data_IF_977112427220
#
_entry.id   IF_977112427220
#
_cell.length_a   1.000
_cell.length_b   1.000
_cell.length_c   1.000
_cell.angle_alpha   90.00
_cell.angle_beta   90.00
_cell.angle_gamma   90.00
#
_symmetry.space_group_name_H-M   'P 1'
#
loop_
_entity.id
_entity.type
_entity.pdbx_description
1 polymer ?
#
# COMPACT_ATOMS: atom_id res chain seq x y z
N UNK A 1 27.55 -32.61 55.50
CA UNK A 1 28.10 -31.63 54.64
C UNK A 1 27.26 -30.82 53.36
N UNK A 2 27.24 -29.18 53.76
CA UNK A 2 26.19 -28.76 53.03
C UNK A 2 27.03 -27.97 51.51
N UNK A 3 26.47 -27.39 50.54
CA UNK A 3 26.52 -26.68 49.69
C UNK A 3 27.39 -27.10 48.03
N UNK A 4 26.30 -26.59 47.27
CA UNK A 4 27.33 -26.55 46.03
C UNK A 4 26.27 -25.52 45.00
N UNK A 5 26.85 -24.35 44.39
CA UNK A 5 25.57 -23.20 44.78
C UNK A 5 26.20 -23.12 42.69
N UNK A 6 24.60 -22.69 41.96
CA UNK A 6 24.94 -22.72 40.87
C UNK A 6 25.57 -22.10 40.58
N UNK A 7 26.41 -21.75 39.76
CA UNK A 7 27.17 -20.26 39.18
C UNK A 7 26.81 -20.60 37.49
N UNK A 8 26.11 -19.08 36.99
CA UNK A 8 25.86 -18.84 36.10
C UNK A 8 26.81 -17.66 35.75
N UNK A 9 28.05 -18.16 34.91
CA UNK A 9 29.13 -17.06 34.33
C UNK A 9 28.28 -16.90 32.77
N UNK A 10 27.74 -15.36 33.03
CA UNK A 10 27.31 -14.78 31.93
C UNK A 10 28.71 -13.28 31.57
N UNK A 11 29.18 -14.40 30.44
CA UNK A 11 30.52 -13.49 29.73
C UNK A 11 29.66 -12.51 29.03
N UNK A 12 29.67 -11.45 29.37
CA UNK A 12 29.34 -10.21 28.08
C UNK A 12 30.55 -10.16 27.18
N UNK A 13 30.62 -10.43 26.38
CA UNK A 13 31.61 -10.10 25.00
C UNK A 13 30.67 -8.31 24.64
N UNK A 14 31.02 -7.64 25.08
CA UNK A 14 30.66 -6.08 24.65
C UNK A 14 31.20 -5.96 23.05
N UNK A 15 30.24 -5.95 22.33
CA UNK A 15 30.29 -5.40 20.97
C UNK A 15 29.42 -4.44 19.92
N UNK A 16 29.80 -3.32 20.48
CA UNK A 16 29.38 -1.72 19.75
C UNK A 16 27.79 -1.58 19.12
N UNK A 17 27.07 -0.75 20.12
CA UNK A 17 26.13 0.02 19.40
C UNK A 17 25.91 -0.02 17.98
N UNK A 18 24.81 -0.34 17.28
CA UNK A 18 24.17 0.42 16.29
C UNK A 18 22.89 -0.08 15.89
N UNK A 19 21.51 0.75 15.43
CA UNK A 19 21.02 0.20 14.37
C UNK A 19 19.42 -0.04 15.55
N UNK A 20 18.25 1.10 16.17
CA UNK A 20 16.97 0.75 15.97
C UNK A 20 16.38 1.66 15.50
N UNK A 21 15.21 0.52 14.85
CA UNK A 21 13.88 1.04 14.34
C UNK A 21 13.20 -0.76 14.59
N UNK A 22 11.67 -0.08 14.50
CA UNK A 22 10.44 0.28 14.59
C UNK A 22 9.37 -0.03 15.42
N UNK A 23 9.03 1.07 16.14
CA UNK A 23 7.44 0.61 16.69
C UNK A 23 6.77 0.96 16.28
N UNK A 24 5.59 0.08 16.46
CA UNK A 24 4.09 0.07 15.51
C UNK A 24 3.50 1.31 16.27
N UNK A 25 2.24 1.87 15.82
CA UNK A 25 1.59 3.11 16.44
C UNK A 25 0.15 2.73 16.96
N UNK A 26 0.11 1.43 17.41
CA UNK A 26 -0.88 1.10 17.96
C UNK A 26 -0.69 0.03 19.58
N UNK A 27 -0.49 0.71 20.54
CA UNK A 27 -0.82 0.24 21.77
C UNK A 27 -0.82 1.57 22.79
N UNK A 28 -1.92 2.04 24.05
CA UNK A 28 -1.90 2.96 24.31
C UNK A 28 -1.67 2.95 26.26
N UNK A 29 -1.33 4.13 26.09
CA UNK A 29 -0.99 4.79 27.68
C UNK A 29 0.35 4.61 28.42
N UNK A 30 0.79 5.71 28.97
CA UNK A 30 0.17 6.75 30.06
C UNK A 30 1.55 8.41 29.64
N UNK A 31 1.36 9.23 30.21
CA UNK A 31 1.91 10.55 29.69
C UNK A 31 2.94 10.73 30.95
N UNK A 32 3.76 11.05 30.78
CA UNK A 32 4.18 12.40 31.56
C UNK A 32 5.74 13.09 31.77
N UNK A 33 5.45 14.45 31.24
CA UNK A 33 6.49 15.46 31.34
C UNK A 33 8.00 15.84 30.63
N UNK A 34 7.82 16.22 30.24
CA UNK A 34 9.09 17.88 30.06
C UNK A 34 10.24 17.48 29.66
N UNK A 35 10.98 17.99 28.51
CA UNK A 35 11.67 18.79 28.04
C UNK A 35 12.66 18.98 26.78
N UNK A 36 12.53 19.77 25.71
CA UNK A 36 13.28 20.76 24.70
C UNK A 36 14.51 20.20 24.16
N UNK A 37 14.28 20.19 22.64
CA UNK A 37 15.52 20.48 21.93
C UNK A 37 15.76 19.28 21.49
N UNK A 38 15.89 19.32 19.49
CA UNK A 38 16.85 18.80 18.27
C UNK A 38 18.06 18.17 18.59
N UNK A 39 19.03 18.04 17.69
CA UNK A 39 18.54 17.04 16.38
C UNK A 39 19.60 16.20 15.78
N UNK A 40 18.64 15.22 14.38
CA UNK A 40 19.88 14.62 13.53
C UNK A 40 20.17 12.93 13.71
N UNK A 41 19.79 12.35 12.19
CA UNK A 41 19.73 11.31 12.04
C UNK A 41 21.36 10.81 11.63
N UNK A 42 21.19 9.60 11.11
CA UNK A 42 21.89 8.47 10.54
C UNK A 42 21.71 7.08 10.47
N UNK A 43 21.35 6.42 9.27
CA UNK A 43 21.20 5.14 9.16
C UNK A 43 22.30 3.93 9.49
N UNK A 44 21.42 2.08 9.76
CA UNK A 44 22.60 1.28 9.27
C UNK A 44 21.49 -0.07 9.54
N UNK A 45 21.02 -0.85 9.02
CA UNK A 45 20.42 -2.23 9.26
C UNK A 45 21.54 -3.24 8.87
N UNK A 46 21.56 -4.94 9.68
CA UNK A 46 21.95 -6.15 9.49
C UNK A 46 20.87 -6.95 9.17
N UNK A 47 20.91 -7.88 8.72
CA UNK A 47 20.07 -8.85 8.43
C UNK A 47 20.18 -10.25 9.25
N UNK A 48 19.31 -10.80 9.89
CA UNK A 48 19.33 -12.19 10.80
C UNK A 48 18.29 -12.84 10.84
N UNK A 49 18.50 -14.10 9.61
CA UNK A 49 17.53 -15.03 9.83
C UNK A 49 17.39 -16.32 10.36
N UNK A 50 16.93 -16.30 11.21
CA UNK A 50 16.73 -17.78 12.38
C UNK A 50 16.36 -18.69 11.84
N UNK A 51 16.69 -19.37 11.35
CA UNK A 51 15.90 -20.99 11.19
C UNK A 51 15.59 -22.26 12.83
N UNK A 52 14.94 -22.50 12.54
CA UNK A 52 15.16 -23.29 14.16
C UNK A 52 14.86 -24.82 13.62
N UNK A 53 15.81 -25.24 14.36
CA UNK A 53 16.22 -26.91 14.26
C UNK A 53 15.87 -27.27 15.86
N UNK A 54 14.76 -28.40 15.30
CA UNK A 54 14.40 -29.19 16.47
C UNK A 54 14.98 -30.34 16.64
N UNK A 55 15.79 -30.57 17.08
CA UNK A 55 16.30 -32.15 17.60
C UNK A 55 15.65 -32.89 18.69
N UNK A 56 14.62 -33.87 18.21
CA UNK A 56 14.09 -34.59 19.40
C UNK A 56 14.95 -36.40 19.21
N UNK A 57 15.59 -36.18 20.81
CA UNK A 57 16.02 -37.57 21.16
C UNK A 57 15.19 -38.13 21.69
N UNK A 58 14.69 -39.52 21.37
CA UNK A 58 13.59 -40.39 21.71
C UNK A 58 14.76 -41.41 22.49
N UNK A 59 15.47 -41.37 23.97
CA UNK A 59 15.88 -42.34 24.35
C UNK A 59 14.48 -43.85 24.70
N UNK A 60 14.71 -44.59 24.63
CA UNK A 60 13.42 -45.66 24.82
C UNK A 60 14.27 -46.61 25.31
N UNK A 61 13.55 -46.50 26.79
CA UNK A 61 14.02 -47.59 27.96
C UNK A 61 13.33 -48.82 27.71
N UNK A 62 14.31 -49.76 28.06
CA UNK A 62 14.16 -51.06 28.13
C UNK A 62 13.39 -51.76 29.30
N UNK A 63 12.10 -53.06 28.49
CA UNK A 63 11.30 -53.48 29.00
C UNK A 63 11.81 -54.34 30.10
N UNK A 64 11.83 -54.28 31.52
CA UNK A 64 12.28 -55.00 32.67
C UNK A 64 11.56 -56.58 32.23
N UNK A 65 12.35 -57.69 32.29
CA UNK A 65 12.27 -59.00 32.65
C UNK A 65 10.78 -59.38 33.15
N UNK A 66 10.00 -59.97 33.04
CA UNK A 66 8.30 -60.39 33.83
C UNK A 66 8.99 -61.94 34.64
N UNK A 67 8.50 -61.61 35.87
CA UNK A 67 8.87 -62.65 36.49
C UNK A 67 7.82 -63.89 36.33
N UNK A 68 8.33 -65.35 36.09
CA UNK A 68 7.56 -66.61 36.13
C UNK A 68 6.10 -66.30 37.31
N UNK A 69 5.39 -66.64 36.85
CA UNK A 69 4.25 -66.67 37.38
C UNK A 69 3.56 -68.22 38.01
N UNK A 70 3.11 -68.18 39.35
CA UNK A 70 3.17 -69.60 40.08
C UNK A 70 1.69 -70.01 39.44
N UNK A 71 1.32 -71.85 39.40
CA UNK A 71 0.22 -71.97 39.05
C UNK A 71 -0.84 -72.06 39.51
N UNK A 72 -1.84 -71.20 39.24
CA UNK A 72 -3.18 -71.45 40.02
C UNK A 72 -4.04 -72.20 39.53
N UNK A 73 -4.93 -73.07 40.98
CA UNK A 73 -5.82 -73.53 40.99
C UNK A 73 -7.07 -73.67 39.86
N UNK A 74 -8.44 -74.56 39.61
CA UNK A 74 -9.32 -74.45 38.71
C UNK A 74 -10.07 -74.46 39.20
N UNK A 75 -11.04 -73.25 38.54
CA UNK A 75 -12.57 -72.59 38.90
C UNK A 75 -13.13 -72.89 37.82
N UNK A 76 -14.70 -72.88 37.67
CA UNK A 76 -15.12 -73.34 36.36
C UNK A 76 -16.04 -72.14 35.49
N UNK A 77 -16.60 -72.60 34.53
CA UNK A 77 -17.21 -72.32 33.34
C UNK A 77 -18.04 -70.85 33.03
N UNK A 78 -17.57 -69.78 33.71
CA UNK A 78 -18.60 -69.08 32.81
C UNK A 78 -19.16 -68.00 31.60
N UNK A 79 -20.20 -68.90 30.88
CA UNK A 79 -20.27 -68.59 29.59
C UNK A 79 -19.59 -67.39 29.17
N UNK A 80 -19.36 -67.20 27.81
CA UNK A 80 -18.50 -66.30 27.24
C UNK A 80 -19.25 -65.13 27.13
N UNK A 81 -19.39 -63.82 27.40
CA UNK A 81 -20.25 -62.85 26.54
C UNK A 81 -19.66 -62.48 24.93
N UNK A 82 -21.01 -62.22 24.50
CA UNK A 82 -20.29 -61.80 22.97
C UNK A 82 -19.28 -61.14 22.78
N UNK A 83 -18.33 -61.11 21.66
CA UNK A 83 -17.53 -60.15 21.38
C UNK A 83 -18.29 -59.01 21.26
N UNK A 84 -17.15 -57.66 21.59
CA UNK A 84 -17.96 -56.35 21.25
C UNK A 84 -18.08 -56.16 19.82
N UNK A 85 -18.81 -55.61 19.32
CA UNK A 85 -18.98 -55.15 17.96
C UNK A 85 -18.19 -54.25 17.85
N UNK A 86 -18.00 -54.18 16.00
CA UNK A 86 -17.00 -53.52 15.44
C UNK A 86 -16.78 -51.94 15.83
N UNK A 87 -15.86 -51.58 16.03
CA UNK A 87 -15.81 -49.65 16.22
C UNK A 87 -16.54 -49.48 14.73
N UNK A 88 -17.18 -48.17 14.53
CA UNK A 88 -17.78 -47.71 13.75
C UNK A 88 -16.90 -46.72 13.04
N UNK A 89 -16.81 -47.23 11.36
CA UNK A 89 -15.65 -46.38 10.89
C UNK A 89 -15.48 -44.59 11.00
N UNK A 90 -14.55 -44.27 11.89
CA UNK A 90 -14.45 -42.82 11.59
C UNK A 90 -14.54 -41.95 9.70
N UNK A 91 -15.62 -41.25 10.12
CA UNK A 91 -15.77 -40.19 9.06
C UNK A 91 -14.47 -39.57 8.06
N UNK A 92 -14.13 -39.42 7.19
CA UNK A 92 -13.08 -39.03 6.28
C UNK A 92 -13.43 -37.84 7.05
N UNK A 93 -12.00 -36.77 6.80
CA UNK A 93 -12.20 -35.20 6.60
C UNK A 93 -12.28 -34.71 5.66
N UNK A 94 -13.19 -33.67 5.35
CA UNK A 94 -13.72 -33.49 4.16
C UNK A 94 -12.57 -32.65 3.52
N UNK A 95 -12.64 -32.41 2.17
CA UNK A 95 -11.20 -31.70 0.99
C UNK A 95 -11.46 -30.33 1.61
N UNK A 96 -10.08 -29.92 1.40
CA UNK A 96 -9.86 -28.51 1.63
C UNK A 96 -10.54 -27.85 0.57
N UNK A 97 -11.19 -26.61 0.46
CA UNK A 97 -11.72 -26.10 -0.82
C UNK A 97 -10.72 -25.44 -1.56
N UNK A 98 -11.08 -25.59 -2.95
CA UNK A 98 -10.18 -25.06 -4.04
C UNK A 98 -10.00 -23.78 -3.39
N UNK A 99 -8.43 -23.07 -4.04
CA UNK A 99 -8.60 -21.62 -3.53
C UNK A 99 -9.04 -21.30 -4.55
N UNK A 100 -9.56 -19.34 -3.82
CA UNK A 100 -10.24 -18.69 -4.34
C UNK A 100 -9.26 -18.25 -5.79
N UNK A 101 -9.92 -17.18 -6.69
CA UNK A 101 -9.39 -17.18 -7.81
C UNK A 101 -8.21 -15.88 -7.61
N UNK A 102 -7.23 -15.60 -7.88
CA UNK A 102 -5.86 -14.82 -7.93
C UNK A 102 -6.67 -13.48 -7.94
N UNK A 103 -6.96 -12.24 -6.76
CA UNK A 103 -7.01 -10.96 -7.13
C UNK A 103 -6.58 -10.33 -8.19
N UNK A 104 -7.29 -9.61 -9.48
CA UNK A 104 -7.17 -9.05 -10.37
C UNK A 104 -7.05 -7.60 -9.93
N UNK A 105 -5.56 -8.06 -9.84
CA UNK A 105 -5.05 -6.09 -10.19
C UNK A 105 -5.57 -5.30 -10.69
N UNK A 106 -5.97 -4.42 -10.74
CA UNK A 106 -6.26 -2.97 -12.07
C UNK A 106 -5.29 -1.80 -11.72
N UNK A 107 -4.53 -1.53 -12.37
CA UNK A 107 -3.99 -0.27 -13.04
C UNK A 107 -4.57 0.57 -13.98
N UNK A 108 -4.35 1.77 -13.50
CA UNK A 108 -4.33 2.98 -14.55
C UNK A 108 -4.05 4.36 -13.91
N UNK A 109 -2.96 4.73 -14.83
CA UNK A 109 -2.26 5.96 -14.85
C UNK A 109 -1.74 6.82 -15.76
N UNK A 110 -1.34 8.01 -15.61
CA UNK A 110 -1.12 8.78 -16.11
C UNK A 110 -0.31 10.14 -16.01
N UNK A 111 0.77 10.29 -16.29
CA UNK A 111 1.69 11.75 -16.05
C UNK A 111 2.09 12.64 -17.65
N UNK A 112 1.67 13.62 -17.65
CA UNK A 112 1.70 14.37 -18.95
C UNK A 112 2.40 16.07 -18.78
N UNK A 113 3.03 16.55 -19.33
CA UNK A 113 3.66 17.41 -19.71
C UNK A 113 3.07 18.93 -20.83
N UNK A 114 3.14 19.96 -20.34
CA UNK A 114 3.26 20.84 -21.52
C UNK A 114 4.16 21.84 -21.85
N UNK A 115 5.21 22.24 -22.62
CA UNK A 115 6.03 22.96 -22.88
C UNK A 115 5.54 23.79 -23.37
N UNK A 116 4.97 24.17 -23.73
CA UNK A 116 4.46 25.55 -24.57
C UNK A 116 3.03 26.46 -23.96
N UNK A 117 3.61 27.57 -23.72
CA UNK A 117 2.71 28.79 -22.78
C UNK A 117 1.15 28.51 -24.00
N UNK A 118 0.41 28.79 -22.99
CA UNK A 118 -0.77 29.38 -23.49
C UNK A 118 -1.46 30.66 -22.88
N UNK A 119 -2.07 31.67 -23.59
CA UNK A 119 -2.53 32.97 -23.80
C UNK A 119 -4.40 32.01 -24.02
N UNK A 120 -5.36 32.51 -22.89
CA UNK A 120 -6.61 32.67 -23.18
C UNK A 120 -7.60 33.49 -24.26
N UNK A 121 -8.27 32.47 -25.18
CA UNK A 121 -9.47 33.11 -25.50
C UNK A 121 -10.61 33.63 -25.28
N UNK A 122 -11.39 34.10 -26.25
CA UNK A 122 -12.83 34.99 -26.00
C UNK A 122 -13.72 33.67 -25.72
N UNK A 123 -13.42 32.17 -25.98
CA UNK A 123 -14.04 31.02 -25.59
C UNK A 123 -13.16 30.20 -24.55
N UNK A 124 -13.89 29.27 -23.73
CA UNK A 124 -13.14 28.34 -23.25
C UNK A 124 -12.22 27.33 -23.76
N UNK A 125 -11.24 26.93 -23.55
CA UNK A 125 -10.13 26.40 -23.82
C UNK A 125 -9.81 25.25 -23.14
N UNK A 126 -10.27 24.26 -23.91
CA UNK A 126 -9.13 22.76 -23.37
C UNK A 126 -7.46 23.02 -23.09
N UNK A 127 -7.06 22.36 -22.20
CA UNK A 127 -5.62 22.72 -21.75
C UNK A 127 -4.99 20.89 -22.62
N UNK A 128 -4.75 21.13 -23.41
CA UNK A 128 -3.66 20.05 -24.36
C UNK A 128 -2.28 19.82 -23.59
N UNK A 129 -1.69 19.07 -23.48
CA UNK A 129 -0.18 18.59 -23.36
C UNK A 129 0.86 18.16 -24.74
N UNK A 130 1.70 18.15 -24.62
CA UNK A 130 2.45 17.94 -25.98
C UNK A 130 3.83 17.09 -25.06
N UNK A 131 4.20 16.73 -23.77
CA UNK A 131 4.80 15.61 -23.70
C UNK A 131 4.16 14.41 -22.70
N UNK A 132 4.29 13.65 -23.02
CA UNK A 132 4.03 12.08 -22.39
C UNK A 132 4.86 11.50 -21.59
N UNK A 133 5.22 11.59 -20.41
CA UNK A 133 6.10 11.22 -19.37
C UNK A 133 4.87 9.93 -18.64
N UNK A 134 3.97 9.63 -18.41
CA UNK A 134 3.28 8.13 -18.29
C UNK A 134 2.28 7.99 -18.87
N UNK A 135 1.87 7.12 -19.99
CA UNK A 135 0.19 7.06 -19.88
C UNK A 135 -0.37 5.31 -20.04
N UNK A 136 -0.22 4.96 -19.15
CA UNK A 136 -0.97 3.10 -18.81
C UNK A 136 -1.85 3.18 -19.83
N UNK A 137 -1.94 2.15 -20.68
CA UNK A 137 -2.87 1.90 -21.81
C UNK A 137 -3.41 3.19 -22.91
N UNK A 138 -2.97 3.84 -22.50
CA UNK A 138 -3.18 4.77 -23.34
C UNK A 138 -4.30 5.46 -22.98
N UNK A 139 -4.93 5.64 -21.78
CA UNK A 139 -6.49 6.36 -21.01
C UNK A 139 -6.47 7.39 -21.20
N UNK A 140 -5.14 8.28 -21.25
CA UNK A 140 -4.98 9.85 -21.71
C UNK A 140 -4.80 10.07 -22.91
N UNK A 141 -5.74 10.86 -23.86
CA UNK A 141 -5.70 11.65 -25.12
C UNK A 141 -4.93 12.69 -25.17
N UNK A 142 -4.04 12.65 -25.60
CA UNK A 142 -2.83 13.75 -26.20
C UNK A 142 -3.70 14.41 -26.98
N UNK A 143 -4.51 14.40 -27.96
CA UNK A 143 -5.08 15.53 -28.47
C UNK A 143 -6.29 16.08 -28.10
N UNK A 144 -7.30 15.44 -27.60
CA UNK A 144 -7.70 16.06 -26.87
C UNK A 144 -7.79 16.95 -25.45
N UNK A 145 -6.70 16.54 -24.35
CA UNK A 145 -6.14 16.96 -23.42
C UNK A 145 -6.74 16.65 -22.07
N UNK A 146 -7.59 15.10 -22.77
CA UNK A 146 -8.93 14.24 -21.62
C UNK A 146 -8.39 13.01 -21.25
N UNK A 147 -8.31 12.97 -19.96
CA UNK A 147 -8.41 11.16 -19.65
C UNK A 147 -9.42 10.89 -19.91
N UNK A 148 -9.84 9.49 -20.07
CA UNK A 148 -10.90 8.56 -20.39
C UNK A 148 -10.81 7.42 -19.10
N UNK A 149 -12.11 6.94 -18.36
CA UNK A 149 -11.89 6.18 -17.43
C UNK A 149 -12.10 4.48 -17.87
N UNK A 150 -11.64 4.36 -18.11
CA UNK A 150 -12.14 2.44 -18.45
C UNK A 150 -11.85 1.82 -16.81
N UNK A 151 -11.17 2.26 -16.14
CA UNK A 151 -11.50 1.27 -14.96
C UNK A 151 -12.30 2.07 -13.48
N UNK A 152 -13.57 1.81 -13.44
CA UNK A 152 -14.28 2.06 -12.38
C UNK A 152 -13.93 2.46 -10.85
N UNK A 153 -13.42 3.32 -10.31
CA UNK A 153 -12.82 3.40 -9.12
C UNK A 153 -12.70 4.98 -8.74
N UNK A 154 -11.72 5.15 -7.07
CA UNK A 154 -11.30 5.91 -6.79
C UNK A 154 -9.68 6.69 -7.47
N UNK A 155 -9.66 7.82 -8.10
CA UNK A 155 -8.45 8.03 -8.31
C UNK A 155 -8.32 9.63 -7.78
N UNK A 156 -6.45 9.96 -7.97
CA UNK A 156 -6.23 10.60 -7.65
C UNK A 156 -5.71 11.73 -8.83
N UNK A 157 -5.78 12.83 -8.80
CA UNK A 157 -5.38 13.77 -9.52
C UNK A 157 -4.31 14.76 -9.23
N UNK A 158 -3.49 15.27 -10.04
CA UNK A 158 -2.80 16.70 -9.13
C UNK A 158 -2.31 17.19 -10.44
N UNK A 159 -2.34 18.80 -10.70
CA UNK A 159 -2.11 19.53 -11.87
C UNK A 159 -0.89 20.73 -11.28
N UNK A 160 -0.02 21.30 -11.44
CA UNK A 160 0.79 22.14 -11.59
C UNK A 160 0.92 22.89 -12.85
N UNK A 161 0.82 24.29 -12.59
CA UNK A 161 0.98 25.06 -13.70
C UNK A 161 1.72 26.14 -12.90
N UNK A 162 2.84 26.45 -13.71
CA UNK A 162 3.22 28.26 -13.64
C UNK A 162 2.51 28.99 -14.38
N UNK A 163 2.72 30.16 -13.36
CA UNK A 163 1.20 31.44 -13.97
C UNK A 163 2.33 32.25 -14.71
N UNK A 164 1.79 33.08 -15.23
CA UNK A 164 2.69 34.28 -16.05
C UNK A 164 2.79 35.52 -15.60
N UNK A 165 3.75 36.47 -16.14
CA UNK A 165 4.21 37.76 -15.09
C UNK A 165 3.31 38.82 -15.78
N UNK A 166 2.20 39.20 -14.67
CA UNK A 166 1.62 40.39 -15.36
C UNK A 166 0.03 39.95 -15.75
N UNK A 167 -0.12 38.25 -15.65
CA UNK A 167 -1.25 37.98 -15.94
C UNK A 167 -2.22 36.94 -15.25
N UNK A 168 -3.26 36.82 -15.04
CA UNK A 168 -3.84 36.29 -13.91
C UNK A 168 -4.18 34.96 -14.35
N UNK A 169 -3.72 33.37 -13.70
CA UNK A 169 -4.08 32.30 -14.21
C UNK A 169 -5.16 31.54 -13.60
N UNK A 170 -6.04 31.26 -14.31
CA UNK A 170 -7.59 30.78 -14.31
C UNK A 170 -7.81 29.52 -15.17
N UNK A 171 -7.24 28.31 -14.54
CA UNK A 171 -7.97 26.85 -14.51
C UNK A 171 -8.43 26.13 -13.57
N UNK A 172 -9.80 25.02 -14.53
CA UNK A 172 -10.62 24.27 -13.91
C UNK A 172 -9.97 22.92 -14.25
N UNK A 173 -10.08 22.35 -13.29
CA UNK A 173 -10.29 20.53 -13.49
C UNK A 173 -11.79 20.27 -13.91
N UNK A 174 -11.85 19.59 -14.33
CA UNK A 174 -12.93 19.21 -15.32
C UNK A 174 -13.75 17.74 -15.13
N UNK A 175 -14.67 17.42 -14.66
CA UNK A 175 -15.26 15.94 -14.10
C UNK A 175 -16.11 15.90 -15.75
N UNK A 176 -16.64 15.45 -16.57
CA UNK A 176 -17.47 15.30 -17.50
C UNK A 176 -17.26 16.90 -18.03
N UNK A 177 -18.49 17.70 -18.01
CA UNK A 177 -18.60 18.62 -18.50
C UNK A 177 -18.75 19.82 -17.04
N UNK A 178 -18.59 19.37 -15.93
CA UNK A 178 -18.94 20.14 -14.66
C UNK A 178 -17.51 20.37 -14.08
N UNK A 179 -16.95 22.07 -13.64
CA UNK A 179 -16.49 22.21 -13.14
C UNK A 179 -16.03 21.74 -11.66
N UNK A 180 -14.91 21.36 -10.93
CA UNK A 180 -14.75 20.41 -9.53
C UNK A 180 -13.68 21.08 -9.11
N UNK A 181 -12.92 21.86 -9.52
CA UNK A 181 -11.78 22.44 -8.75
C UNK A 181 -11.43 23.74 -9.61
N UNK A 182 -11.03 24.40 -9.02
CA UNK A 182 -10.17 25.96 -9.79
C UNK A 182 -8.92 25.92 -8.71
N UNK A 183 -7.83 26.22 -9.84
CA UNK A 183 -6.54 26.68 -9.38
C UNK A 183 -6.11 27.94 -10.00
N UNK A 184 -6.17 28.82 -9.20
CA UNK A 184 -6.39 30.30 -9.66
C UNK A 184 -5.20 31.30 -8.53
N UNK A 185 -4.78 32.03 -9.60
CA UNK A 185 -3.21 33.29 -9.45
C UNK A 185 -4.11 34.44 -10.02
N UNK A 186 -4.13 35.60 -8.73
CA UNK A 186 -3.84 36.87 -9.18
C UNK A 186 -3.00 36.99 -10.60
N UNK A 187 -2.59 38.11 -10.80
CA UNK A 187 -2.24 38.89 -11.40
C UNK A 187 -0.68 39.34 -11.05
N UNK A 188 0.48 39.21 -10.90
CA UNK A 188 1.39 39.62 -9.94
C UNK A 188 2.88 39.63 -11.10
N UNK A 189 3.91 40.75 -10.71
CA UNK A 189 4.88 41.05 -11.45
C UNK A 189 5.81 39.72 -11.43
N UNK A 190 5.47 38.72 -10.22
CA UNK A 190 6.83 37.60 -10.10
C UNK A 190 5.34 36.39 -10.37
N UNK A 191 6.03 35.37 -11.20
CA UNK A 191 5.94 34.11 -11.51
C UNK A 191 6.07 33.05 -10.62
N UNK A 192 5.00 32.63 -9.83
CA UNK A 192 5.22 31.45 -8.71
C UNK A 192 4.30 29.84 -9.59
N UNK A 193 4.56 29.07 -8.76
CA UNK A 193 4.49 27.94 -9.44
C UNK A 193 3.27 27.50 -8.65
N UNK A 194 2.00 27.35 -8.97
CA UNK A 194 1.06 26.36 -8.39
C UNK A 194 0.61 25.26 -8.35
N UNK A 195 0.19 24.43 -7.72
CA UNK A 195 -0.37 23.16 -7.11
C UNK A 195 -2.05 23.14 -6.78
N UNK A 196 -2.47 22.14 -7.54
CA UNK A 196 -4.27 21.85 -7.10
C UNK A 196 -4.16 20.64 -6.83
N UNK A 197 -5.04 19.38 -6.43
CA UNK A 197 -4.78 18.27 -6.34
C UNK A 197 -5.90 17.71 -5.66
N UNK A 198 -6.95 16.44 -6.18
CA UNK A 198 -7.72 16.21 -5.67
C UNK A 198 -8.00 14.94 -5.64
N UNK A 199 -8.85 13.79 -5.17
CA UNK A 199 -9.84 12.91 -5.38
C UNK A 199 -11.20 12.93 -5.68
N UNK A 200 -11.37 11.74 -6.91
CA UNK A 200 -12.23 11.73 -7.54
C UNK A 200 -12.87 10.22 -7.56
N UNK A 201 -14.70 10.15 -7.74
CA UNK A 201 -14.63 8.30 -7.88
C UNK A 201 -15.33 8.95 -9.36
N UNK A 202 -15.06 7.89 -9.95
CA UNK A 202 -15.10 7.98 -11.68
C UNK A 202 -15.43 6.86 -11.82
N UNK A 203 -16.82 6.78 -13.10
CA UNK A 203 -17.64 5.64 -13.81
C UNK A 203 -17.24 5.13 -14.90
N UNK A 204 -17.06 4.15 -15.50
CA UNK A 204 -16.69 4.14 -16.89
C UNK A 204 -16.84 4.94 -17.74
N UNK A 205 -16.48 5.19 -18.44
CA UNK A 205 -16.61 6.72 -19.67
C UNK A 205 -16.29 7.86 -19.02
N UNK A 206 -16.41 8.00 -17.54
CA UNK A 206 -16.44 9.44 -17.35
C UNK A 206 -14.57 10.19 -17.86
N UNK A 207 -14.77 11.35 -18.19
CA UNK A 207 -13.76 12.29 -18.36
C UNK A 207 -13.46 13.35 -17.48
N UNK A 208 -11.75 12.87 -17.19
CA UNK A 208 -11.53 14.05 -16.33
C UNK A 208 -10.61 14.67 -17.14
N UNK A 209 -10.51 16.33 -17.34
CA UNK A 209 -9.45 17.43 -18.12
C UNK A 209 -9.44 18.53 -17.61
N UNK A 210 -8.46 19.61 -17.88
CA UNK A 210 -8.59 21.24 -17.72
C UNK A 210 -9.10 21.65 -18.54
N UNK A 211 -9.15 22.61 -18.25
CA UNK A 211 -9.40 23.88 -19.00
C UNK A 211 -9.20 25.66 -18.80
N UNK A 212 -8.78 26.44 -19.81
CA UNK A 212 -8.49 27.98 -19.15
C UNK A 212 -10.13 28.41 -19.25
N UNK A 213 -9.65 29.29 -18.28
CA UNK A 213 -11.26 30.28 -17.97
C UNK A 213 -11.02 31.45 -19.58
N UNK A 214 -11.90 31.76 -20.27
CA UNK A 214 -11.93 32.80 -21.08
C UNK A 214 -11.78 33.95 -20.20
N UNK A 215 -10.78 34.68 -21.42
CA UNK A 215 -10.34 36.42 -20.63
C UNK A 215 -9.69 37.04 -21.99
N UNK A 216 -9.75 36.80 -22.95
CA UNK A 216 -9.26 37.85 -24.15
C UNK A 216 -7.93 37.94 -24.13
N UNK A 217 -6.70 37.08 -23.48
CA UNK A 217 -5.53 37.08 -23.13
C UNK A 217 -4.82 37.34 -21.95
N UNK A 218 -5.99 37.65 -21.44
CA UNK A 218 -5.54 38.41 -19.82
C UNK A 218 -5.12 36.87 -19.07
N UNK A 219 -6.17 36.14 -19.12
CA UNK A 219 -5.66 34.56 -18.27
C UNK A 219 -4.47 33.70 -18.84
N UNK A 220 -3.48 33.55 -18.99
CA UNK A 220 -2.27 32.89 -19.32
C UNK A 220 -1.68 31.76 -18.23
N UNK A 221 -1.15 30.70 -18.45
CA UNK A 221 0.11 29.73 -17.89
C UNK A 221 1.41 29.92 -19.11
N UNK A 222 2.35 30.04 -17.97
CA UNK A 222 3.58 29.92 -18.48
C UNK A 222 4.49 28.69 -18.49
N UNK A 223 5.55 28.36 -19.55
CA UNK A 223 5.85 27.14 -19.96
C UNK A 223 7.25 27.58 -21.14
N UNK A 224 8.15 26.85 -21.29
CA UNK A 224 9.00 26.87 -22.31
C UNK A 224 9.38 25.66 -23.09
N UNK A 225 10.12 26.19 -24.05
CA UNK A 225 10.42 25.09 -24.79
C UNK A 225 11.56 23.82 -24.31
N UNK A 226 12.23 24.45 -23.35
CA UNK A 226 13.51 23.70 -22.56
C UNK A 226 13.14 23.08 -21.34
N UNK A 227 12.55 23.67 -20.19
CA UNK A 227 11.32 23.24 -19.02
C UNK A 227 10.26 22.73 -19.00
N UNK A 228 9.89 21.84 -18.35
CA UNK A 228 8.10 21.41 -18.30
C UNK A 228 8.06 21.89 -17.04
N UNK A 229 7.20 23.07 -17.12
CA UNK A 229 6.57 23.42 -15.43
C UNK A 229 5.49 22.77 -15.35
N UNK A 230 4.57 22.73 -16.35
CA UNK A 230 2.85 22.12 -16.46
C UNK A 230 2.75 20.91 -16.77
N UNK A 231 2.46 20.43 -15.74
CA UNK A 231 1.99 19.11 -15.22
C UNK A 231 0.75 18.39 -14.62
N UNK A 232 0.00 17.30 -15.75
CA UNK A 232 -1.13 16.83 -14.83
C UNK A 232 -0.71 15.62 -14.74
N UNK A 233 -1.18 14.82 -13.43
CA UNK A 233 -1.19 13.36 -13.41
C UNK A 233 -2.21 13.04 -12.70
N UNK A 234 -2.75 11.44 -12.57
CA UNK A 234 -3.32 11.15 -12.65
C UNK A 234 -3.36 9.34 -12.20
N UNK A 235 -3.76 8.99 -11.02
CA UNK A 235 -4.19 7.41 -10.91
C UNK A 235 -4.66 7.17 -10.04
N UNK A 236 -5.07 5.45 -10.37
CA UNK A 236 -6.16 4.36 -9.84
C UNK A 236 -5.48 4.52 -8.28
N UNK A 237 -6.58 4.60 -7.26
CA UNK A 237 -5.81 4.35 -5.95
C UNK A 237 -6.61 3.46 -5.18
N UNK A 238 -7.95 3.21 -5.90
CA UNK A 238 -8.34 1.72 -5.35
C UNK A 238 -9.41 1.62 -6.23
N UNK A 239 -10.15 0.36 -7.38
CA UNK A 239 -10.86 -0.45 -8.68
C UNK A 239 -12.09 -0.38 -7.22
N UNK A 240 -13.25 -0.14 -8.36
CA UNK A 240 -14.46 -0.06 -7.78
C UNK A 240 -14.87 -1.84 -7.51
N UNK A 241 -14.98 -2.62 -6.72
CA UNK A 241 -15.83 -3.77 -6.44
C UNK A 241 -16.67 -4.17 -7.11
N UNK A 242 -16.38 -4.96 -8.09
CA UNK A 242 -17.68 -5.99 -8.32
C UNK A 242 -18.70 -6.40 -7.46
N UNK A 243 -19.93 -5.56 -7.18
CA UNK A 243 -20.59 -6.20 -5.80
C UNK A 243 -21.65 -7.24 -6.73
#
# INVERSE_FOLDING_TARGET
MPFGVVSVDVVFSASEVRGKECQRCCDPGEEVRTQSANPQYPQLYPQNQAVPQINITILKGEKGDSGQRGPYGKSGKSGQSGPRGPNGIKGTKGSIGTPGDPCKVQYAAFSVGRKKAIHSNDYYQTLVFDTELVNLYGHFNMFTGKFYCYVPGIYYFSLNVHTWNQKETYVHVMHNEREVVILYAQSSDRSIMQSQSLMLELEREDQVWVRLFKGERENAIFSDDFDTYITFNGHLIKPKSEG
#
